data_IF_656046924388
#
_entry.id   IF_656046924388
#
_cell.length_a   1.000
_cell.length_b   1.000
_cell.length_c   1.000
_cell.angle_alpha   90.00
_cell.angle_beta   90.00
_cell.angle_gamma   90.00
#
_symmetry.space_group_name_H-M   'P 1'
#
loop_
_entity.id
_entity.type
_entity.pdbx_description
1 polymer ?
#
# COMPACT_ATOMS: atom_id res chain seq x y z
N UNK A 1 -8.13 1.73 9.79
CA UNK A 1 -7.26 2.41 8.78
C UNK A 1 -7.12 3.44 9.87
N UNK A 2 -5.76 3.99 9.76
CA UNK A 2 -5.17 4.96 9.98
C UNK A 2 -4.78 6.18 9.45
N UNK A 3 -4.52 5.24 8.25
CA UNK A 3 -3.51 6.24 7.26
C UNK A 3 -3.77 5.56 6.20
N UNK A 4 -3.54 5.80 4.75
CA UNK A 4 -2.99 5.65 3.67
C UNK A 4 -2.09 6.11 2.66
N UNK A 5 -1.19 5.17 2.79
CA UNK A 5 -0.14 5.78 1.68
C UNK A 5 -0.19 5.04 0.06
N UNK A 6 -0.21 5.64 -0.88
CA UNK A 6 0.41 5.35 -2.26
C UNK A 6 1.32 5.84 -2.94
N UNK A 7 1.95 5.11 -4.15
CA UNK A 7 2.87 5.93 -4.93
C UNK A 7 2.54 4.87 -6.33
N UNK A 8 2.53 5.73 -7.62
CA UNK A 8 2.14 5.02 -8.49
C UNK A 8 3.95 4.22 -9.20
N UNK A 9 3.73 2.59 -8.92
CA UNK A 9 4.78 1.51 -9.25
C UNK A 9 5.15 2.35 -10.86
N UNK A 10 4.44 2.42 -12.19
CA UNK A 10 5.05 2.48 -13.20
C UNK A 10 5.13 3.48 -13.76
N UNK A 11 4.67 5.02 -13.31
CA UNK A 11 4.49 6.50 -13.84
C UNK A 11 5.81 7.23 -13.40
N UNK A 12 6.98 7.17 -14.55
CA UNK A 12 7.74 8.27 -15.04
C UNK A 12 8.71 8.74 -13.49
N UNK A 13 9.87 9.19 -13.79
CA UNK A 13 10.46 9.87 -12.74
C UNK A 13 10.05 10.94 -11.11
N UNK A 14 9.02 10.94 -11.20
CA UNK A 14 8.32 11.90 -10.72
C UNK A 14 7.54 10.95 -9.61
N UNK A 15 7.57 9.79 -9.86
CA UNK A 15 6.85 8.63 -9.09
C UNK A 15 5.68 9.50 -7.58
N UNK A 16 4.15 10.15 -8.58
CA UNK A 16 3.13 10.19 -8.18
C UNK A 16 2.91 9.41 -6.83
N UNK A 17 2.47 10.50 -5.84
CA UNK A 17 2.07 9.94 -4.86
C UNK A 17 1.11 10.55 -3.37
N UNK A 18 0.16 9.69 -3.14
CA UNK A 18 -0.77 9.91 -2.25
C UNK A 18 -0.31 9.74 -0.61
N UNK A 19 -0.40 10.66 0.45
CA UNK A 19 -0.53 10.15 1.76
C UNK A 19 -2.22 11.04 2.13
N UNK A 20 -2.90 10.22 3.36
CA UNK A 20 -3.78 11.04 3.82
C UNK A 20 -3.58 10.25 5.41
N UNK A 21 -3.76 10.97 6.89
CA UNK A 21 -4.20 10.56 7.64
C UNK A 21 -5.80 10.62 8.17
N UNK A 22 -6.59 9.65 8.64
CA UNK A 22 -8.04 9.41 8.66
C UNK A 22 -8.34 9.14 10.43
N UNK A 23 -9.41 10.00 10.58
CA UNK A 23 -9.45 10.60 11.67
C UNK A 23 -10.26 8.63 11.84
N UNK A 24 -10.41 7.89 13.46
CA UNK A 24 -10.77 6.88 14.03
C UNK A 24 -12.20 6.67 13.96
N UNK A 25 -12.82 5.58 12.61
CA UNK A 25 -14.30 5.58 12.78
C UNK A 25 -14.88 4.59 13.22
N UNK A 26 -14.17 3.36 14.11
CA UNK A 26 -14.51 2.69 15.57
C UNK A 26 -14.17 2.91 16.72
N UNK A 27 -14.48 2.50 17.66
CA UNK A 27 -14.29 2.59 19.08
C UNK A 27 -13.64 1.13 19.25
N UNK A 28 -12.37 0.96 20.05
CA UNK A 28 -11.45 -0.53 20.43
C UNK A 28 -10.50 -0.49 19.24
N UNK A 29 -9.69 0.49 19.70
CA UNK A 29 -8.11 -0.16 19.24
C UNK A 29 -7.50 -1.21 19.74
N UNK A 30 -6.61 -2.21 19.22
CA UNK A 30 -5.76 -2.81 20.16
C UNK A 30 -4.69 -1.87 20.62
N UNK A 31 -4.07 -1.86 21.27
CA UNK A 31 -3.15 -1.13 22.26
C UNK A 31 -2.03 -1.16 21.58
N UNK A 32 -1.79 -2.90 20.96
CA UNK A 32 -0.54 -2.80 19.86
C UNK A 32 -0.46 -2.22 18.68
N UNK A 33 -1.45 -1.72 18.03
CA UNK A 33 -1.20 -1.16 16.65
C UNK A 33 -1.19 0.65 16.37
N UNK A 34 -1.07 1.02 18.37
CA UNK A 34 -1.01 2.27 18.02
C UNK A 34 0.84 2.53 18.49
N UNK A 35 1.52 1.83 18.85
CA UNK A 35 3.20 1.86 18.74
C UNK A 35 3.79 1.79 17.62
N UNK A 36 3.01 1.57 16.04
CA UNK A 36 3.38 1.05 15.27
C UNK A 36 3.37 2.75 14.35
N UNK A 37 2.37 3.37 14.45
CA UNK A 37 2.53 4.44 13.14
C UNK A 37 2.82 5.86 13.75
N UNK A 38 3.10 6.66 15.00
CA UNK A 38 3.84 7.49 15.61
C UNK A 38 2.66 8.47 16.00
N UNK A 39 1.61 7.85 15.45
CA UNK A 39 0.46 8.75 16.36
C UNK A 39 -0.69 8.76 16.83
N UNK A 40 -1.43 9.33 17.47
CA UNK A 40 -1.95 9.53 19.28
C UNK A 40 -3.60 9.45 18.47
N UNK A 41 -4.30 8.79 18.89
CA UNK A 41 -6.10 8.75 18.82
C UNK A 41 -6.35 9.82 18.60
N UNK A 42 -6.31 10.58 19.63
CA UNK A 42 -6.37 12.22 19.80
C UNK A 42 -5.92 13.14 19.27
N UNK A 43 -4.91 13.04 18.92
CA UNK A 43 -4.22 13.61 17.58
C UNK A 43 -5.05 13.19 16.45
N UNK A 44 -5.34 12.03 15.78
CA UNK A 44 -6.24 11.62 14.87
C UNK A 44 -7.16 12.18 15.02
N UNK A 45 -8.09 12.12 15.48
CA UNK A 45 -9.12 13.06 15.94
C UNK A 45 -9.07 14.23 15.54
N UNK A 46 -8.20 14.90 15.79
CA UNK A 46 -8.59 16.35 16.07
C UNK A 46 -7.83 16.81 14.39
N UNK A 47 -6.89 16.10 14.00
CA UNK A 47 -6.21 16.50 12.90
C UNK A 47 -6.58 15.62 11.45
N UNK A 48 -7.02 14.57 11.78
CA UNK A 48 -7.00 13.31 10.84
C UNK A 48 -8.41 13.95 9.75
N UNK A 49 -8.66 13.57 8.66
CA UNK A 49 -9.43 13.43 7.62
C UNK A 49 -10.06 12.36 8.21
N UNK A 50 -11.87 13.43 7.61
CA UNK A 50 -13.08 12.46 7.57
C UNK A 50 -13.15 10.97 7.23
N UNK A 51 -12.93 9.79 7.29
CA UNK A 51 -13.22 8.92 6.18
C UNK A 51 -13.76 8.71 4.93
N UNK A 52 -14.59 9.36 4.73
CA UNK A 52 -15.56 9.63 3.92
C UNK A 52 -14.90 10.31 2.69
N UNK A 53 -14.42 11.69 3.43
CA UNK A 53 -13.40 12.45 2.64
C UNK A 53 -11.80 12.25 2.40
N UNK A 54 -11.37 11.03 3.46
CA UNK A 54 -9.90 10.88 2.76
C UNK A 54 -10.44 9.51 1.93
N UNK A 55 -11.29 8.67 1.52
CA UNK A 55 -11.44 7.92 0.35
C UNK A 55 -12.04 8.65 -0.68
N UNK A 56 -13.04 9.97 -0.98
CA UNK A 56 -13.09 10.35 -1.49
C UNK A 56 -11.26 11.12 -2.81
N UNK A 57 -10.71 11.66 -1.33
CA UNK A 57 -9.60 12.11 -1.95
C UNK A 57 -8.48 10.92 -3.01
N UNK A 58 -9.00 9.58 -2.34
CA UNK A 58 -7.85 9.10 -2.75
C UNK A 58 -8.22 8.59 -3.98
N UNK A 59 -9.93 8.43 -4.29
CA UNK A 59 -10.48 7.81 -5.24
C UNK A 59 -9.71 8.78 -6.56
N UNK A 60 -10.03 10.28 -6.18
CA UNK A 60 -9.73 11.12 -7.53
C UNK A 60 -8.55 11.04 -7.27
N UNK A 61 -6.91 10.75 -6.14
CA UNK A 61 -6.07 10.29 -6.92
C UNK A 61 -5.96 9.24 -7.83
N UNK A 62 -5.95 8.39 -7.29
CA UNK A 62 -6.10 7.61 -8.17
C UNK A 62 -6.63 7.55 -9.99
N UNK A 63 -7.97 8.28 -10.03
CA UNK A 63 -8.64 8.81 -10.83
C UNK A 63 -7.04 9.67 -11.81
N UNK A 64 -6.56 10.43 -10.88
CA UNK A 64 -5.91 11.38 -11.83
C UNK A 64 -4.37 10.59 -12.51
N UNK A 65 -4.15 9.49 -11.55
CA UNK A 65 -2.62 9.02 -11.98
C UNK A 65 -3.13 7.78 -12.98
N UNK A 66 -4.18 6.95 -13.20
CA UNK A 66 -4.82 6.03 -14.09
C UNK A 66 -5.28 6.66 -15.55
N UNK A 67 -4.34 5.87 -16.48
CA UNK A 67 -4.71 6.53 -17.57
C UNK A 67 -5.70 6.19 -18.39
N UNK A 68 -6.48 7.14 -19.16
CA UNK A 68 -7.82 6.71 -20.03
C UNK A 68 -7.48 5.38 -20.80
N UNK A 69 -9.27 4.74 -20.34
CA UNK A 69 -8.84 3.30 -20.81
C UNK A 69 -8.26 2.03 -19.61
N UNK A 70 -7.69 2.74 -18.80
CA UNK A 70 -7.21 1.72 -17.84
C UNK A 70 -7.55 1.49 -17.01
N UNK A 71 -7.43 0.45 -16.06
CA UNK A 71 -7.79 0.04 -14.91
C UNK A 71 -7.24 0.09 -13.80
N UNK A 72 -7.00 0.69 -12.55
CA UNK A 72 -5.92 0.36 -11.48
C UNK A 72 -5.76 -0.45 -11.00
N UNK A 73 -4.46 -1.09 -10.31
CA UNK A 73 -4.17 -2.08 -9.73
C UNK A 73 -3.49 -1.91 -8.45
N UNK A 74 -4.32 -2.36 -7.30
CA UNK A 74 -3.62 -2.40 -6.17
C UNK A 74 -2.57 -3.29 -6.09
N UNK A 75 -1.14 -2.97 -5.25
CA UNK A 75 -0.10 -3.62 -5.31
C UNK A 75 0.54 -3.67 -3.96
N UNK A 76 0.58 -4.57 -3.24
CA UNK A 76 1.45 -4.45 -1.80
C UNK A 76 2.32 -6.08 -1.25
N UNK A 77 2.68 -5.63 -0.20
CA UNK A 77 3.88 -6.61 -0.21
C UNK A 77 2.69 -7.88 0.72
N UNK A 78 1.96 -7.38 1.54
CA UNK A 78 1.26 -8.39 1.78
C UNK A 78 -0.41 -7.89 1.56
N UNK A 79 -0.63 -7.78 0.00
CA UNK A 79 -1.40 -7.51 -0.49
C UNK A 79 -3.24 -7.97 0.12
N UNK A 80 -3.17 -9.22 0.63
CA UNK A 80 -4.39 -9.77 1.19
C UNK A 80 -4.56 -8.91 2.03
N UNK A 81 -3.94 -8.75 3.21
CA UNK A 81 -4.33 -7.93 4.42
C UNK A 81 -4.45 -6.47 3.82
N UNK A 82 -3.43 -5.68 3.12
CA UNK A 82 -4.01 -4.27 3.20
C UNK A 82 -5.09 -4.28 2.44
N UNK A 83 -5.25 -5.15 1.52
CA UNK A 83 -6.49 -4.71 0.04
C UNK A 83 -7.85 -5.11 1.25
N UNK A 84 -7.77 -6.09 2.57
CA UNK A 84 -9.19 -5.90 2.95
C UNK A 84 -9.70 -4.90 3.55
N UNK A 85 -8.88 -3.69 4.00
CA UNK A 85 -9.28 -2.89 4.53
C UNK A 85 -9.29 -1.79 3.86
N UNK A 86 -8.52 -1.53 2.70
CA UNK A 86 -8.78 -0.51 1.56
C UNK A 86 -10.44 -0.79 0.73
N UNK A 87 -10.58 -2.43 0.54
CA UNK A 87 -11.86 -2.67 -0.41
C UNK A 87 -13.10 -2.05 0.69
N UNK A 88 -12.86 -2.23 2.34
CA UNK A 88 -14.21 -1.93 3.31
C UNK A 88 -14.18 -0.41 3.06
N UNK A 89 -13.46 0.12 3.39
CA UNK A 89 -13.57 1.66 3.49
C UNK A 89 -13.84 2.27 2.02
N UNK A 90 -13.34 1.89 1.03
CA UNK A 90 -14.05 2.06 -0.50
C UNK A 90 -15.75 1.52 -0.46
N UNK A 91 -16.17 0.66 -0.45
CA UNK A 91 -17.36 0.08 -0.29
C UNK A 91 -18.24 0.87 0.88
N UNK A 92 -17.87 0.66 2.04
CA UNK A 92 -18.17 1.63 3.17
C UNK A 92 -18.40 3.08 2.83
N UNK A 93 -17.74 3.85 2.61
CA UNK A 93 -18.05 5.52 2.44
C UNK A 93 -18.37 5.78 0.82
N UNK A 94 -17.59 5.29 0.12
CA UNK A 94 -17.90 5.76 -1.53
C UNK A 94 -18.68 4.64 -2.42
N UNK A 95 -19.31 3.51 -1.52
CA UNK A 95 -20.40 2.41 -2.28
C UNK A 95 -19.44 1.63 -3.77
N UNK A 96 -18.36 1.89 -3.62
CA UNK A 96 -17.55 1.15 -4.91
C UNK A 96 -16.01 1.35 -4.73
N UNK A 97 -15.12 0.20 -5.39
CA UNK A 97 -13.86 -0.19 -5.29
C UNK A 97 -13.23 0.49 -6.44
N UNK A 98 -12.89 1.19 -6.29
CA UNK A 98 -11.90 1.62 -7.77
C UNK A 98 -10.82 0.36 -8.34
N UNK A 99 -10.19 -0.27 -7.67
CA UNK A 99 -9.16 -1.76 -7.96
C UNK A 99 -10.26 -2.76 -7.97
N UNK A 100 -11.18 -2.34 -8.24
CA UNK A 100 -12.55 -3.72 -7.89
C UNK A 100 -12.58 -5.14 -6.94
N UNK A 101 -11.71 -6.47 -7.61
CA UNK A 101 -12.15 -7.51 -6.48
C UNK A 101 -10.71 -8.21 -6.38
N UNK A 102 -9.80 -7.59 -6.75
CA UNK A 102 -7.90 -8.28 -6.64
C UNK A 102 -7.17 -7.25 -6.74
N UNK A 103 -5.72 -7.43 -6.07
CA UNK A 103 -4.66 -6.98 -5.44
C UNK A 103 -3.85 -7.83 -6.12
N UNK A 104 -2.76 -7.32 -6.64
CA UNK A 104 -1.21 -8.00 -6.66
C UNK A 104 -0.22 -7.98 -5.47
N UNK A 105 -0.08 -9.40 -4.95
CA UNK A 105 0.37 -9.43 -3.82
C UNK A 105 2.04 -9.69 -4.10
N UNK A 106 2.99 -9.02 -3.53
CA UNK A 106 4.20 -8.75 -4.25
C UNK A 106 5.00 -10.28 -3.28
N UNK A 107 4.22 -10.51 -2.39
CA UNK A 107 5.25 -11.42 -1.45
C UNK A 107 4.61 -13.02 -2.22
N UNK A 108 3.49 -13.02 -2.56
CA UNK A 108 3.36 -14.17 -3.42
C UNK A 108 4.01 -14.13 -4.59
N UNK A 109 4.15 -13.12 -5.57
CA UNK A 109 4.65 -13.21 -6.83
C UNK A 109 6.07 -13.14 -6.83
N UNK A 110 6.89 -12.62 -5.83
CA UNK A 110 8.65 -13.25 -5.35
C UNK A 110 8.28 -14.86 -5.62
N UNK A 111 7.82 -15.35 -4.40
CA UNK A 111 7.84 -16.96 -4.19
C UNK A 111 7.66 -17.61 -5.60
N UNK A 112 6.61 -17.07 -6.39
CA UNK A 112 6.73 -17.76 -7.63
C UNK A 112 7.49 -17.56 -8.56
N UNK A 113 8.08 -16.09 -8.79
CA UNK A 113 9.22 -16.00 -9.74
C UNK A 113 10.52 -16.86 -9.06
N UNK A 114 10.63 -16.68 -7.87
CA UNK A 114 11.98 -17.12 -7.33
C UNK A 114 12.18 -18.56 -6.85
N UNK A 115 11.13 -19.06 -6.65
CA UNK A 115 10.91 -20.71 -5.91
C UNK A 115 11.78 -20.65 -4.54
N UNK A 116 11.80 -19.61 -3.75
CA UNK A 116 11.97 -19.31 -2.71
C UNK A 116 10.94 -20.37 -1.32
N UNK A 117 11.32 -20.32 -0.57
CA UNK A 117 10.44 -20.50 0.78
C UNK A 117 9.79 -19.66 1.00
N UNK A 118 8.38 -20.20 1.98
CA UNK A 118 7.51 -19.10 2.45
C UNK A 118 8.61 -18.08 3.38
N UNK A 119 9.67 -18.54 4.01
CA UNK A 119 10.11 -17.87 5.14
C UNK A 119 11.12 -16.93 4.46
N UNK A 120 12.07 -17.23 3.52
CA UNK A 120 12.58 -16.77 2.77
C UNK A 120 11.88 -15.17 1.59
N UNK A 121 10.32 -15.32 1.82
CA UNK A 121 9.82 -14.05 1.55
C UNK A 121 9.66 -13.08 2.07
N UNK A 122 10.37 -13.26 3.76
CA UNK A 122 10.03 -11.58 4.55
C UNK A 122 10.82 -10.29 3.76
N UNK A 123 10.34 -9.72 4.20
CA UNK A 123 10.35 -7.88 3.13
C UNK A 123 11.82 -7.82 3.79
N UNK A 124 12.72 -8.07 4.32
CA UNK A 124 14.16 -7.83 5.15
C UNK A 124 14.55 -8.85 4.25
N UNK A 125 15.03 -10.19 3.67
CA UNK A 125 15.47 -11.25 2.83
C UNK A 125 14.90 -10.54 1.39
N UNK A 126 13.98 -10.54 1.20
CA UNK A 126 13.49 -9.72 -0.49
C UNK A 126 14.51 -8.30 -0.61
N UNK A 127 14.38 -7.63 0.37
CA UNK A 127 15.63 -6.55 0.37
C UNK A 127 16.76 -6.31 0.12
N UNK A 128 17.29 -7.41 0.90
CA UNK A 128 18.83 -7.74 1.11
C UNK A 128 18.86 -7.89 -0.12
N UNK A 129 18.37 -9.67 -1.03
CA UNK A 129 18.41 -10.00 -2.35
C UNK A 129 19.15 -8.94 -3.54
N UNK A 130 18.27 -7.55 -3.19
CA UNK A 130 18.26 -6.45 -4.16
C UNK A 130 18.80 -5.19 -4.06
N UNK A 131 19.47 -5.60 -3.02
CA UNK A 131 20.79 -4.61 -2.32
C UNK A 131 19.48 -3.27 -2.01
N UNK A 132 18.14 -3.15 -1.47
CA UNK A 132 17.37 -1.83 -0.98
C UNK A 132 17.65 -1.70 0.47
N UNK A 133 18.01 -0.59 0.44
CA UNK A 133 17.62 -0.26 1.74
C UNK A 133 16.73 0.34 2.18
N UNK A 134 15.92 -0.48 2.96
CA UNK A 134 14.53 -0.49 3.13
C UNK A 134 13.90 -0.45 4.75
N UNK A 135 13.92 0.95 5.43
CA UNK A 135 13.97 1.19 6.53
C UNK A 135 12.07 1.35 7.23
N UNK A 136 11.81 0.01 8.15
CA UNK A 136 10.60 0.42 8.14
C UNK A 136 9.90 1.30 9.37
N UNK A 137 9.69 2.28 8.47
CA UNK A 137 9.53 4.05 8.89
C UNK A 137 7.70 3.73 9.59
N UNK A 138 7.25 2.79 9.43
CA UNK A 138 6.16 2.49 9.66
C UNK A 138 4.86 4.15 9.44
N UNK A 139 5.56 4.69 7.92
CA UNK A 139 5.04 5.75 7.55
C UNK A 139 4.44 4.92 6.31
N UNK A 140 2.66 5.17 6.54
CA UNK A 140 2.28 4.38 5.21
C UNK A 140 2.65 4.96 3.72
N UNK A 141 2.76 5.99 3.80
CA UNK A 141 3.50 6.48 2.03
C UNK A 141 5.31 6.49 2.02
N UNK A 142 6.13 5.91 2.80
CA UNK A 142 7.47 5.44 2.69
C UNK A 142 7.43 3.63 2.23
N UNK A 143 6.66 3.45 3.73
CA UNK A 143 6.26 1.55 3.12
C UNK A 143 5.69 1.52 1.41
N UNK A 144 4.60 2.22 1.26
CA UNK A 144 4.65 2.68 0.03
C UNK A 144 5.83 2.29 -1.27
N UNK A 145 6.70 3.33 -0.92
CA UNK A 145 8.01 3.27 -1.95
C UNK A 145 8.62 2.42 -1.59
N UNK A 146 9.07 1.94 -0.51
CA UNK A 146 9.41 0.36 0.08
C UNK A 146 9.53 -0.29 -1.41
N UNK A 147 8.13 -0.58 -1.13
CA UNK A 147 7.10 -1.75 -1.56
C UNK A 147 7.15 -1.66 -3.34
N UNK A 148 7.28 -0.45 -3.46
CA UNK A 148 7.09 -0.32 -5.52
C UNK A 148 8.30 -0.76 -5.83
N UNK A 149 9.63 0.05 -5.26
CA UNK A 149 11.09 -0.08 -5.36
C UNK A 149 11.27 -1.45 -5.53
N UNK A 150 10.77 -2.27 -4.04
CA UNK A 150 10.91 -4.19 -4.49
C UNK A 150 10.52 -4.79 -5.67
N UNK A 151 8.87 -4.47 -5.75
CA UNK A 151 8.36 -5.34 -6.75
C UNK A 151 9.13 -4.73 -8.12
N UNK A 152 9.16 -3.22 -8.28
CA UNK A 152 10.70 -2.78 -9.81
C UNK A 152 11.45 -3.96 -9.76
N UNK A 153 12.33 -4.47 -8.13
CA UNK A 153 13.20 -5.41 -8.65
C UNK A 153 12.72 -6.34 -8.95
N UNK A 154 12.05 -7.30 -8.68
CA UNK A 154 11.37 -8.74 -8.76
C UNK A 154 11.01 -8.53 -10.30
N UNK A 155 10.59 -7.55 -10.72
CA UNK A 155 9.75 -7.56 -12.33
C UNK A 155 10.77 -7.57 -12.81
N UNK A 156 12.10 -6.62 -12.99
CA UNK A 156 13.17 -6.37 -13.70
C UNK A 156 14.26 -7.68 -13.71
N UNK A 157 14.16 -8.50 -12.98
CA UNK A 157 14.82 -10.10 -12.87
C UNK A 157 13.46 -11.18 -13.65
N UNK A 158 12.51 -10.66 -13.12
CA UNK A 158 11.88 -11.68 -13.97
C UNK A 158 12.43 -11.37 -15.69
N UNK A 159 12.12 -10.37 -15.99
CA UNK A 159 11.97 -9.50 -17.40
C UNK A 159 13.39 -10.26 -18.24
N UNK A 160 14.50 -10.39 -17.17
CA UNK A 160 16.28 -10.61 -17.50
C UNK A 160 16.37 -12.14 -17.61
N UNK A 161 15.25 -13.07 -17.68
CA UNK A 161 15.43 -14.12 -17.92
C UNK A 161 15.39 -14.72 -19.08
N UNK A 162 15.98 -16.03 -19.68
CA UNK A 162 15.75 -15.97 -21.08
C UNK A 162 14.54 -16.78 -21.18
#
# INVERSE_FOLDING_TARGET
>A
MLSVGACAVDLADTEPSFYVELQPDREGVLEAAMSVGGFTLDGLRASGTAPAAAMQQFADWIASVTPAGHRPVMVGFNAVFDWMFVADYFHRYLGHNPFGHSALDIKAFYLGATGSSWAGTSMNFVAERYGLDITLTHNALDDARDQAALFRAVRAEVAARP
#
